data_IF_328903853068
#
_entry.id   IF_328903853068
#
_cell.length_a   1.000
_cell.length_b   1.000
_cell.length_c   1.000
_cell.angle_alpha   90.00
_cell.angle_beta   90.00
_cell.angle_gamma   90.00
#
_symmetry.space_group_name_H-M   'P 1'
#
loop_
_entity.id
_entity.type
_entity.pdbx_description
1 polymer ?
#
# COMPACT_ATOMS: atom_id res chain seq x y z
N UNK A 1 25.40 -5.73 25.64
CA UNK A 1 24.92 -6.49 26.50
C UNK A 1 25.44 -7.84 26.69
N UNK A 2 25.95 -8.57 27.13
CA UNK A 2 26.48 -9.76 27.15
C UNK A 2 25.30 -10.60 27.42
N UNK A 3 24.89 -12.00 26.56
CA UNK A 3 23.99 -12.09 26.42
C UNK A 3 23.83 -13.84 27.89
N UNK A 4 24.93 -13.98 28.25
CA UNK A 4 25.34 -15.00 29.26
C UNK A 4 24.26 -13.48 30.95
N UNK A 5 24.55 -12.98 30.79
CA UNK A 5 23.62 -11.64 31.95
C UNK A 5 22.73 -11.67 31.79
N UNK A 6 22.09 -11.47 30.11
CA UNK A 6 20.90 -11.18 30.51
C UNK A 6 20.08 -12.48 30.35
N UNK A 7 20.53 -13.89 30.25
CA UNK A 7 20.68 -15.06 30.70
C UNK A 7 20.32 -15.28 32.08
N UNK A 8 21.46 -15.06 32.87
CA UNK A 8 21.76 -15.14 34.28
C UNK A 8 20.88 -14.16 35.16
N UNK A 9 20.34 -13.13 34.60
CA UNK A 9 19.26 -12.41 35.08
C UNK A 9 17.95 -13.02 35.10
N UNK A 10 17.43 -13.72 34.17
CA UNK A 10 16.18 -14.33 33.73
C UNK A 10 15.88 -15.66 33.70
N UNK A 11 17.05 -16.14 34.47
CA UNK A 11 17.11 -17.85 34.86
C UNK A 11 16.39 -18.24 36.23
N UNK A 12 15.91 -17.35 37.11
CA UNK A 12 14.70 -17.57 37.96
C UNK A 12 13.78 -17.73 37.38
N UNK A 13 12.98 -16.67 36.22
CA UNK A 13 11.65 -17.08 35.76
C UNK A 13 11.70 -18.48 34.82
N UNK A 14 13.00 -18.59 34.27
CA UNK A 14 12.90 -19.27 33.20
C UNK A 14 12.52 -20.83 33.90
N UNK A 15 13.09 -21.17 35.37
CA UNK A 15 13.39 -22.36 36.01
C UNK A 15 11.96 -22.35 36.49
N UNK A 16 10.93 -21.76 37.17
CA UNK A 16 9.91 -21.77 37.83
C UNK A 16 8.79 -21.50 36.68
N UNK A 17 9.22 -21.70 35.55
CA UNK A 17 8.10 -21.62 33.77
C UNK A 17 7.06 -20.51 34.22
N UNK A 18 7.69 -19.23 34.72
CA UNK A 18 6.58 -18.27 35.32
C UNK A 18 5.70 -17.40 34.19
N UNK A 19 6.17 -17.86 32.60
CA UNK A 19 6.14 -17.23 31.54
C UNK A 19 4.48 -18.09 31.17
N UNK A 20 3.27 -18.37 32.04
CA UNK A 20 2.35 -19.05 32.20
C UNK A 20 1.52 -18.50 30.95
N UNK A 21 1.53 -17.14 30.57
CA UNK A 21 0.28 -16.72 29.66
C UNK A 21 0.65 -17.16 28.08
N UNK A 22 -0.25 -17.92 27.68
CA UNK A 22 0.14 -17.94 26.41
C UNK A 22 -0.44 -17.38 25.65
N UNK A 23 -1.62 -16.71 26.70
CA UNK A 23 -1.50 -14.95 25.02
C UNK A 23 -0.67 -14.32 25.06
N UNK A 24 0.59 -14.16 26.21
CA UNK A 24 1.74 -13.05 25.71
C UNK A 24 3.05 -13.77 25.24
N UNK A 25 2.80 -15.40 24.95
CA UNK A 25 3.54 -15.59 24.36
C UNK A 25 3.65 -15.53 22.89
N UNK A 26 1.95 -15.96 22.48
CA UNK A 26 0.89 -15.98 21.42
C UNK A 26 1.23 -14.35 21.05
N UNK A 27 1.20 -13.47 21.78
CA UNK A 27 1.23 -12.22 21.19
C UNK A 27 2.89 -11.65 21.06
N UNK A 28 3.67 -12.29 21.78
CA UNK A 28 5.38 -11.76 21.63
C UNK A 28 5.65 -12.68 19.77
N UNK A 29 4.91 -13.36 19.58
CA UNK A 29 5.51 -14.32 18.25
C UNK A 29 4.85 -13.65 16.75
N UNK A 30 3.25 -13.30 17.51
CA UNK A 30 2.57 -12.36 16.56
C UNK A 30 3.21 -10.98 16.17
N UNK A 31 3.59 -10.40 17.29
CA UNK A 31 4.11 -9.24 17.62
C UNK A 31 5.28 -9.09 16.61
N UNK A 32 6.33 -10.29 17.01
CA UNK A 32 7.84 -10.79 16.21
C UNK A 32 7.42 -10.68 14.82
N UNK A 33 6.40 -11.23 13.87
CA UNK A 33 5.56 -11.28 12.72
C UNK A 33 5.14 -10.14 12.26
N UNK A 34 5.11 -9.12 13.11
CA UNK A 34 3.66 -8.23 12.62
C UNK A 34 4.55 -6.66 13.00
N UNK A 35 5.46 -6.57 13.93
CA UNK A 35 6.12 -5.41 14.28
C UNK A 35 7.68 -5.62 13.38
N UNK A 36 8.17 -6.70 12.95
CA UNK A 36 9.39 -7.39 12.13
C UNK A 36 9.32 -6.92 10.89
N UNK A 37 8.56 -5.64 10.11
CA UNK A 37 8.83 -4.91 9.37
C UNK A 37 9.94 -3.91 9.43
N UNK A 38 10.08 -3.46 11.10
CA UNK A 38 10.98 -2.51 11.19
C UNK A 38 12.44 -2.78 11.92
N UNK A 39 12.17 -3.80 12.57
CA UNK A 39 12.91 -4.30 13.85
C UNK A 39 13.05 -5.37 13.55
N UNK A 40 14.11 -6.27 12.62
CA UNK A 40 14.32 -7.54 12.64
C UNK A 40 14.86 -8.62 13.01
N UNK A 41 13.90 -9.28 13.78
CA UNK A 41 14.72 -10.13 15.08
C UNK A 41 14.28 -11.53 14.69
N UNK A 42 14.33 -11.86 13.27
CA UNK A 42 14.76 -13.24 12.84
C UNK A 42 16.38 -13.19 12.40
N UNK A 43 16.49 -14.63 12.69
CA UNK A 43 17.81 -14.87 12.44
C UNK A 43 19.02 -14.11 11.99
N UNK A 44 20.53 -14.01 12.64
CA UNK A 44 21.06 -12.95 11.82
C UNK A 44 21.51 -12.96 10.41
N UNK A 45 21.40 -11.98 9.73
CA UNK A 45 21.17 -12.18 8.41
C UNK A 45 20.18 -11.92 7.86
N UNK A 46 19.13 -12.73 7.90
CA UNK A 46 17.54 -12.41 7.41
C UNK A 46 17.19 -11.55 7.11
N UNK A 47 17.64 -10.28 7.13
CA UNK A 47 17.16 -9.12 6.63
C UNK A 47 17.72 -9.10 5.00
N UNK A 48 19.10 -9.34 5.12
CA UNK A 48 19.69 -8.59 3.88
C UNK A 48 19.56 -9.84 3.08
N UNK A 49 19.25 -11.20 3.40
CA UNK A 49 18.80 -12.32 2.79
C UNK A 49 17.23 -12.29 1.89
N UNK A 50 16.67 -11.93 2.70
CA UNK A 50 15.48 -11.08 1.99
C UNK A 50 15.49 -9.51 1.25
N UNK A 51 16.11 -9.14 1.52
CA UNK A 51 16.71 -7.75 0.35
C UNK A 51 17.43 -8.60 -1.08
N UNK A 52 18.25 -9.65 -0.73
CA UNK A 52 18.98 -9.93 -2.28
C UNK A 52 18.13 -11.21 -2.62
N UNK A 53 17.25 -11.58 -2.20
CA UNK A 53 15.74 -12.53 -2.44
C UNK A 53 14.94 -12.07 -3.39
N UNK A 54 14.59 -10.54 -3.11
CA UNK A 54 13.99 -9.65 -3.48
C UNK A 54 14.58 -9.15 -5.06
N UNK A 55 15.55 -8.94 -4.82
CA UNK A 55 16.71 -8.57 -5.95
C UNK A 55 16.33 -9.50 -6.94
N UNK A 56 16.93 -10.86 -7.06
CA UNK A 56 17.21 -12.42 -7.31
C UNK A 56 15.59 -12.01 -8.13
N UNK A 57 14.38 -12.25 -7.25
CA UNK A 57 13.00 -12.29 -7.60
C UNK A 57 12.63 -11.68 -8.80
N UNK A 58 13.06 -10.31 -8.40
CA UNK A 58 12.32 -9.17 -9.59
C UNK A 58 13.35 -9.55 -10.84
N UNK A 59 14.66 -9.55 -10.77
CA UNK A 59 15.29 -9.78 -12.17
C UNK A 59 14.94 -10.83 -12.84
N UNK A 60 14.58 -11.96 -12.57
CA UNK A 60 14.50 -13.50 -12.50
C UNK A 60 13.25 -14.11 -12.45
N UNK A 61 12.24 -13.44 -12.11
CA UNK A 61 11.13 -14.24 -12.35
C UNK A 61 11.48 -15.52 -11.42
N UNK A 62 12.27 -15.99 -11.57
CA UNK A 62 12.45 -17.57 -11.09
C UNK A 62 13.54 -17.80 -9.68
N UNK A 63 13.19 -17.00 -8.45
CA UNK A 63 14.08 -17.03 -7.47
C UNK A 63 14.49 -18.27 -6.82
N UNK A 64 13.69 -19.40 -6.63
CA UNK A 64 14.06 -20.81 -6.25
C UNK A 64 14.84 -21.49 -7.21
N UNK A 65 14.34 -21.46 -8.07
CA UNK A 65 15.27 -22.50 -8.88
C UNK A 65 16.79 -21.88 -9.76
N UNK A 66 16.99 -20.39 -9.18
CA UNK A 66 18.09 -20.31 -9.62
C UNK A 66 19.11 -20.05 -8.19
N UNK A 67 18.28 -19.67 -7.35
CA UNK A 67 19.13 -20.20 -5.94
C UNK A 67 19.45 -21.58 -5.83
N UNK A 68 18.76 -22.74 -6.05
CA UNK A 68 19.00 -23.83 -6.09
C UNK A 68 20.18 -24.25 -6.99
N UNK A 69 19.92 -23.49 -8.33
CA UNK A 69 21.02 -23.94 -9.37
C UNK A 69 22.49 -23.30 -8.93
N UNK A 70 22.43 -22.10 -7.95
CA UNK A 70 23.52 -21.84 -7.98
C UNK A 70 24.48 -22.16 -6.36
N UNK A 71 23.79 -23.21 -5.95
CA UNK A 71 23.85 -23.44 -4.61
C UNK A 71 24.27 -24.82 -4.71
N UNK A 72 23.68 -25.67 -5.71
CA UNK A 72 23.81 -27.42 -5.71
C UNK A 72 24.35 -28.02 -6.98
N UNK A 73 24.82 -26.92 -7.55
CA UNK A 73 25.10 -26.77 -9.29
C UNK A 73 24.32 -28.29 -10.19
N UNK A 74 22.83 -28.28 -9.57
CA UNK A 74 21.72 -28.92 -10.03
C UNK A 74 20.53 -28.34 -10.40
N UNK A 75 19.97 -28.94 -11.09
CA UNK A 75 18.32 -28.27 -11.73
C UNK A 75 17.40 -28.51 -10.62
N UNK A 76 16.87 -27.43 -10.38
CA UNK A 76 15.24 -27.67 -9.61
C UNK A 76 14.86 -28.69 -9.49
N UNK A 77 13.86 -29.16 -8.86
CA UNK A 77 12.81 -30.55 -9.08
C UNK A 77 11.85 -29.77 -9.73
N UNK A 78 10.87 -30.42 -10.61
CA UNK A 78 9.94 -29.92 -11.68
C UNK A 78 8.77 -29.24 -10.64
N UNK A 79 8.37 -29.78 -9.86
CA UNK A 79 7.57 -28.91 -8.76
C UNK A 79 7.70 -27.23 -8.52
N UNK A 80 9.15 -27.09 -7.98
CA UNK A 80 9.25 -26.12 -7.69
C UNK A 80 9.34 -25.32 -9.57
N UNK A 81 10.18 -25.67 -10.24
CA UNK A 81 10.13 -25.35 -11.77
C UNK A 81 8.47 -24.54 -11.93
N UNK A 82 7.47 -25.51 -12.02
CA UNK A 82 6.16 -25.66 -11.99
C UNK A 82 5.26 -24.38 -11.60
N UNK A 83 5.47 -24.25 -9.84
CA UNK A 83 4.96 -23.08 -9.43
C UNK A 83 5.61 -21.71 -9.41
N UNK A 84 6.68 -21.85 -10.37
CA UNK A 84 7.68 -20.22 -10.61
C UNK A 84 6.56 -20.46 -11.86
N UNK A 85 6.71 -20.79 -12.77
CA UNK A 85 6.21 -21.24 -13.78
C UNK A 85 4.22 -20.32 -13.88
N UNK A 86 3.49 -21.19 -13.07
CA UNK A 86 2.22 -20.97 -12.70
C UNK A 86 2.49 -19.16 -12.48
N UNK A 87 3.47 -18.59 -11.41
CA UNK A 87 3.02 -17.52 -11.02
C UNK A 87 3.66 -16.48 -12.05
N UNK A 88 4.39 -16.96 -12.95
CA UNK A 88 4.73 -15.98 -13.88
C UNK A 88 3.63 -15.72 -15.24
N UNK A 89 2.98 -17.03 -15.82
CA UNK A 89 1.90 -16.88 -16.08
C UNK A 89 0.80 -16.06 -15.43
N UNK A 90 0.76 -16.36 -14.46
CA UNK A 90 -0.24 -15.15 -13.42
C UNK A 90 0.24 -13.81 -13.62
N UNK A 91 0.80 -13.12 -13.48
CA UNK A 91 1.80 -11.97 -13.55
C UNK A 91 1.42 -11.25 -15.02
N UNK A 92 1.68 -12.22 -16.14
CA UNK A 92 1.37 -12.01 -17.63
C UNK A 92 0.34 -11.87 -17.85
N UNK A 93 -0.98 -12.69 -17.05
CA UNK A 93 -2.14 -12.66 -17.48
C UNK A 93 -2.98 -10.97 -16.65
N UNK A 94 -2.36 -10.62 -15.22
CA UNK A 94 -2.53 -9.63 -14.75
C UNK A 94 -2.16 -8.16 -15.65
N UNK A 95 -0.93 -8.41 -16.37
CA UNK A 95 -0.92 -7.37 -17.11
C UNK A 95 -1.49 -7.54 -18.29
N UNK A 96 -1.83 -7.96 -19.01
CA UNK A 96 -2.89 -7.93 -19.85
C UNK A 96 -4.13 -7.65 -19.82
N UNK A 97 -4.35 -7.88 -18.23
CA UNK A 97 -6.14 -7.42 -18.01
C UNK A 97 -6.01 -6.12 -17.54
N UNK A 98 -5.05 -5.31 -16.99
CA UNK A 98 -4.27 -4.13 -17.06
C UNK A 98 -4.19 -2.82 -18.10
N UNK A 99 -3.52 -3.71 -19.21
CA UNK A 99 -3.85 -3.12 -20.58
C UNK A 99 -4.93 -3.04 -21.52
N UNK A 100 -5.99 -3.86 -21.30
CA UNK A 100 -6.92 -3.78 -21.67
C UNK A 100 -8.05 -2.53 -21.37
N UNK A 101 -8.27 -1.65 -21.90
CA UNK A 101 -8.82 -0.58 -21.59
C UNK A 101 -10.23 -0.71 -20.63
N UNK A 102 -10.18 -0.81 -19.52
CA UNK A 102 -11.43 -0.96 -18.97
C UNK A 102 -12.37 0.09 -19.24
N UNK A 103 -13.42 -0.28 -20.46
CA UNK A 103 -14.33 -0.16 -20.31
C UNK A 103 -15.15 -0.01 -19.31
N UNK A 104 -14.86 1.20 -18.21
CA UNK A 104 -15.36 1.04 -16.93
C UNK A 104 -17.02 1.15 -17.22
N UNK A 105 -18.07 0.57 -17.26
CA UNK A 105 -19.60 1.22 -17.53
C UNK A 105 -19.29 2.05 -16.68
N UNK A 106 -19.32 3.41 -16.42
CA UNK A 106 -20.15 4.61 -15.54
C UNK A 106 -21.21 3.93 -14.66
N UNK A 107 -20.87 3.70 -13.92
CA UNK A 107 -21.77 3.40 -12.38
C UNK A 107 -22.91 4.59 -12.25
N UNK A 108 -22.31 5.81 -12.79
CA UNK A 108 -22.68 6.93 -12.30
C UNK A 108 -23.18 7.73 -14.34
N UNK A 109 -23.35 6.87 -15.08
CA UNK A 109 -23.30 7.68 -16.05
C UNK A 109 -25.10 8.09 -16.21
N UNK A 110 -25.41 8.95 -15.55
CA UNK A 110 -26.76 9.20 -14.83
C UNK A 110 -27.84 9.12 -16.70
N UNK A 111 -27.90 8.06 -16.36
CA UNK A 111 -29.23 7.71 -17.19
C UNK A 111 -30.29 8.80 -18.13
N UNK A 112 -30.39 9.76 -17.25
CA UNK A 112 -31.18 10.42 -17.53
C UNK A 112 -30.81 12.30 -16.82
N UNK A 113 -31.77 13.11 -17.53
CA UNK A 113 -31.31 14.70 -16.89
C UNK A 113 -31.51 14.45 -15.53
N UNK A 114 -30.44 14.75 -14.81
CA UNK A 114 -30.96 15.04 -12.90
C UNK A 114 -31.44 16.46 -12.34
N UNK A 115 -32.68 16.31 -12.32
CA UNK A 115 -34.15 17.41 -11.66
C UNK A 115 -33.62 17.52 -10.95
N UNK A 116 -32.94 17.33 -9.73
CA UNK A 116 -32.52 17.61 -8.17
C UNK A 116 -30.89 18.47 -8.22
N UNK A 117 -30.17 17.92 -9.11
CA UNK A 117 -28.73 18.95 -8.85
C UNK A 117 -28.53 19.20 -10.71
N UNK A 118 -27.21 19.90 -10.41
CA UNK A 118 -26.72 20.48 -11.71
C UNK A 118 -27.45 21.74 -13.02
N UNK A 119 -26.78 21.98 -13.87
CA UNK A 119 -27.69 23.21 -14.72
C UNK A 119 -28.98 23.02 -14.93
N UNK A 120 -29.51 21.91 -15.13
CA UNK A 120 -31.25 21.79 -15.36
C UNK A 120 -32.07 21.47 -14.03
N UNK A 121 -31.66 21.60 -12.89
CA UNK A 121 -31.88 21.05 -11.42
C UNK A 121 -33.69 21.88 -11.97
N UNK A 122 -34.65 21.11 -11.45
CA UNK A 122 -36.08 21.62 -11.85
C UNK A 122 -36.24 23.11 -10.43
N UNK A 123 -35.69 22.48 -9.24
CA UNK A 123 -36.14 23.27 -7.89
C UNK A 123 -34.85 23.89 -7.84
N UNK A 124 -34.54 25.13 -8.14
CA UNK A 124 -33.29 26.04 -7.58
C UNK A 124 -33.45 26.15 -5.67
N UNK A 125 -32.10 25.96 -5.33
CA UNK A 125 -32.28 26.72 -3.68
C UNK A 125 -32.81 27.74 -3.54
N UNK A 126 -32.50 29.31 -4.38
CA UNK A 126 -32.43 30.38 -4.16
C UNK A 126 -33.60 30.70 -5.24
N UNK A 127 -34.42 31.87 -5.25
CA UNK A 127 -35.16 33.10 -6.47
C UNK A 127 -33.97 33.21 -6.97
N UNK A 128 -33.99 33.88 -8.21
CA UNK A 128 -33.67 34.16 -9.05
C UNK A 128 -33.02 35.94 -8.63
N UNK A 129 -33.62 36.52 -7.93
CA UNK A 129 -32.92 37.60 -7.24
C UNK A 129 -32.41 37.53 -6.67
N UNK A 130 -32.66 36.75 -5.37
CA UNK A 130 -31.73 36.60 -4.14
C UNK A 130 -30.03 36.06 -4.89
N UNK A 131 -30.08 35.39 -6.16
CA UNK A 131 -29.25 34.79 -6.37
C UNK A 131 -28.24 35.40 -7.55
N UNK A 132 -28.96 36.57 -7.87
CA UNK A 132 -27.93 37.71 -8.64
C UNK A 132 -27.81 38.48 -7.50
N UNK A 133 -28.20 38.94 -6.32
CA UNK A 133 -27.54 40.16 -5.20
C UNK A 133 -26.76 39.08 -4.98
N UNK A 134 -26.43 38.02 -4.34
CA UNK A 134 -25.74 37.28 -4.05
C UNK A 134 -23.90 36.97 -4.68
N UNK A 135 -25.13 36.29 -6.01
CA UNK A 135 -23.47 36.65 -7.20
C UNK A 135 -22.67 37.96 -7.38
N UNK A 136 -23.55 39.11 -7.34
CA UNK A 136 -22.92 40.23 -7.43
C UNK A 136 -21.83 40.98 -6.50
N UNK A 137 -22.60 40.32 -4.91
CA UNK A 137 -21.90 40.54 -3.61
C UNK A 137 -20.60 39.74 -3.58
N UNK A 138 -20.71 38.20 -4.23
CA UNK A 138 -19.29 37.49 -4.43
C UNK A 138 -18.27 38.13 -5.09
N UNK A 139 -18.36 38.54 -6.65
CA UNK A 139 -17.77 38.99 -7.77
C UNK A 139 -17.28 40.56 -7.22
N UNK A 140 -17.73 41.29 -6.14
CA UNK A 140 -17.17 42.38 -5.46
C UNK A 140 -16.14 41.59 -4.33
N UNK A 141 -16.97 40.89 -3.56
CA UNK A 141 -15.45 40.33 -2.47
C UNK A 141 -14.44 39.73 -3.47
N UNK A 142 -14.47 39.58 -4.58
CA UNK A 142 -13.51 38.35 -5.08
C UNK A 142 -12.54 39.61 -5.85
N UNK A 143 -12.99 40.76 -6.14
CA UNK A 143 -11.91 41.17 -6.41
C UNK A 143 -11.51 42.34 -5.86
N UNK A 144 -10.04 41.26 -6.14
CA UNK A 144 -8.54 41.93 -4.95
C UNK A 144 -8.36 43.44 -5.43
N UNK A 145 -8.28 44.57 -4.73
CA UNK A 145 -7.85 45.79 -4.80
C UNK A 145 -6.40 45.18 -5.89
N UNK A 146 -6.11 47.08 -6.16
CA UNK A 146 -4.72 46.56 -7.31
C UNK A 146 -3.87 46.54 -6.48
N UNK A 147 -3.76 46.85 -5.24
CA UNK A 147 -2.49 46.77 -3.96
C UNK A 147 -2.22 45.91 -3.54
N UNK A 148 -3.17 44.66 -3.53
CA UNK A 148 -3.21 43.35 -3.12
C UNK A 148 -2.62 42.33 -4.65
N UNK A 149 -2.60 42.57 -5.40
CA UNK A 149 -1.92 41.61 -6.93
C UNK A 149 -0.96 42.15 -7.19
N UNK A 150 0.00 42.29 -6.79
CA UNK A 150 1.89 42.47 -7.59
C UNK A 150 1.98 41.87 -8.84
N UNK A 151 1.15 40.92 -9.87
CA UNK A 151 1.55 40.82 -10.81
C UNK A 151 0.35 41.01 -11.89
N UNK A 152 -0.17 42.32 -11.33
CA UNK A 152 -0.74 43.37 -12.62
C UNK A 152 0.00 44.73 -13.49
N UNK A 153 0.90 44.32 -12.51
CA UNK A 153 1.82 45.88 -12.71
C UNK A 153 2.78 45.10 -14.11
N UNK A 154 2.28 43.82 -14.31
CA UNK A 154 3.53 43.28 -15.45
C UNK A 154 3.13 42.96 -17.35
N UNK A 155 1.77 43.23 -17.00
CA UNK A 155 1.57 43.56 -18.74
C UNK A 155 1.67 45.05 -19.18
#
# INVERSE_FOLDING_TARGET
MNVVNNLADNSKSLLFSANNNSVEQFHSIVAKFIGGKRVNFCLRRSYLARCSGAVISHNSGSFMSRVHKSKYNTSSGNFVKSTERRRENDLIRRKRKMSRPRCRKSLFLEKGRNKNYGVRAEKPDLSEDIFSQKKERLFSTLQLSIEENPLKERL
#
